data_IF_083114074008
#
_entry.id   IF_083114074008
#
_cell.length_a   1.000
_cell.length_b   1.000
_cell.length_c   1.000
_cell.angle_alpha   90.00
_cell.angle_beta   90.00
_cell.angle_gamma   90.00
#
_symmetry.space_group_name_H-M   'P 1'
#
loop_
_entity.id
_entity.type
_entity.pdbx_description
1 polymer ?
#
# COMPACT_ATOMS: atom_id res chain seq x y z
N UNK A 1 7.55 -11.92 -17.39
CA UNK A 1 6.78 -10.87 -17.83
C UNK A 1 5.57 -10.63 -17.15
N UNK A 2 5.81 -9.13 -16.39
CA UNK A 2 4.36 -8.98 -15.92
C UNK A 2 3.55 -8.30 -17.28
N UNK A 3 2.15 -8.98 -17.37
CA UNK A 3 0.84 -8.57 -17.99
C UNK A 3 1.34 -6.95 -18.18
N UNK A 4 0.70 -6.71 -19.02
CA UNK A 4 0.48 -5.48 -19.44
C UNK A 4 -1.30 -4.90 -18.51
N UNK A 5 -1.35 -4.49 -17.90
CA UNK A 5 -2.62 -4.22 -17.14
C UNK A 5 -3.57 -4.31 -18.46
N UNK A 6 -4.67 -5.44 -17.77
CA UNK A 6 -5.74 -5.96 -19.20
C UNK A 6 -6.34 -4.16 -19.87
N UNK A 7 -6.13 -4.38 -20.97
CA UNK A 7 -6.72 -2.82 -21.66
C UNK A 7 -8.07 -2.58 -21.31
N UNK A 8 -8.80 -3.47 -20.85
CA UNK A 8 -10.28 -2.90 -20.68
C UNK A 8 -10.05 -2.44 -19.20
N UNK A 9 -9.41 -2.53 -17.99
CA UNK A 9 -9.28 -2.03 -16.85
C UNK A 9 -9.04 -1.01 -16.74
N UNK A 10 -7.90 -1.15 -17.37
CA UNK A 10 -7.35 0.75 -17.55
C UNK A 10 -8.20 1.70 -18.13
N UNK A 11 -8.52 1.48 -19.32
CA UNK A 11 -9.67 2.53 -20.08
C UNK A 11 -11.11 2.60 -19.18
N UNK A 12 -11.13 1.13 -18.62
CA UNK A 12 -12.30 1.45 -16.70
C UNK A 12 -11.87 2.50 -16.01
N UNK A 13 -10.48 2.30 -15.73
CA UNK A 13 -10.18 3.13 -14.76
C UNK A 13 -9.50 4.54 -14.96
N UNK A 14 -9.35 4.96 -16.02
CA UNK A 14 -9.20 6.18 -16.75
C UNK A 14 -10.87 6.83 -17.09
N UNK A 15 -12.02 6.01 -17.02
CA UNK A 15 -13.02 6.95 -17.16
C UNK A 15 -13.61 7.18 -15.61
N UNK A 16 -13.45 6.43 -14.83
CA UNK A 16 -14.11 6.82 -13.46
C UNK A 16 -13.31 7.60 -12.36
N UNK A 17 -11.82 7.10 -12.62
CA UNK A 17 -10.60 7.84 -11.94
C UNK A 17 -9.27 8.55 -12.93
N UNK A 18 -9.24 9.47 -13.42
CA UNK A 18 -8.30 9.78 -14.54
C UNK A 18 -7.44 9.91 -14.26
N UNK A 19 -6.73 10.68 -13.03
CA UNK A 19 -5.96 10.86 -12.28
C UNK A 19 -5.04 9.84 -11.25
N UNK A 20 -6.30 9.15 -11.23
CA UNK A 20 -4.89 8.43 -10.34
C UNK A 20 -5.01 6.95 -11.08
N UNK A 21 -5.44 6.46 -12.43
CA UNK A 21 -5.31 5.47 -13.52
C UNK A 21 -4.28 6.45 -14.09
N UNK A 22 -4.17 7.30 -14.50
CA UNK A 22 -2.73 8.26 -15.37
C UNK A 22 -1.43 7.71 -14.05
N UNK A 23 -1.54 8.45 -12.67
CA UNK A 23 -0.66 7.88 -12.30
C UNK A 23 0.08 6.71 -11.58
N UNK A 24 -1.40 5.42 -11.43
CA UNK A 24 -0.51 4.19 -11.16
C UNK A 24 -0.19 4.22 -12.93
N UNK A 25 -0.51 3.68 -13.82
CA UNK A 25 0.13 3.26 -14.72
C UNK A 25 1.46 3.62 -15.23
N UNK A 26 1.89 5.25 -15.39
CA UNK A 26 3.17 5.53 -14.98
C UNK A 26 3.94 5.24 -14.21
N UNK A 27 3.43 4.62 -12.89
CA UNK A 27 4.19 4.23 -11.99
C UNK A 27 4.46 2.96 -12.10
N UNK A 28 3.30 2.06 -12.49
CA UNK A 28 3.84 0.63 -12.83
C UNK A 28 4.86 0.62 -14.24
N UNK A 29 4.76 1.72 -14.94
CA UNK A 29 5.63 1.57 -16.26
C UNK A 29 7.20 2.23 -15.61
N UNK A 30 7.47 2.76 -14.48
CA UNK A 30 8.63 3.32 -14.02
C UNK A 30 9.29 2.09 -13.40
N UNK A 31 8.19 1.56 -12.28
CA UNK A 31 9.03 0.05 -11.44
C UNK A 31 9.34 -1.19 -12.51
N UNK A 32 8.53 -1.24 -13.50
CA UNK A 32 8.49 -2.32 -14.63
C UNK A 32 9.75 -2.02 -15.30
N UNK A 33 10.34 -1.54 -15.47
CA UNK A 33 11.48 -0.62 -15.95
C UNK A 33 11.28 -0.50 -17.61
N UNK A 34 9.77 -0.41 -18.24
CA UNK A 34 9.81 -0.05 -19.07
C UNK A 34 10.24 1.04 -19.90
N UNK A 35 11.05 2.00 -19.16
CA UNK A 35 11.51 3.40 -19.68
C UNK A 35 13.31 2.83 -19.14
N UNK A 36 14.06 3.25 -20.11
CA UNK A 36 15.46 3.62 -20.18
C UNK A 36 16.21 4.26 -18.92
N UNK A 37 15.30 4.90 -18.06
CA UNK A 37 15.65 5.89 -16.95
C UNK A 37 16.00 4.75 -15.65
N UNK A 38 16.48 5.72 -14.97
CA UNK A 38 16.52 5.28 -13.72
C UNK A 38 15.36 4.73 -12.87
N UNK A 39 15.02 3.88 -12.21
CA UNK A 39 13.86 4.20 -11.82
C UNK A 39 13.49 4.94 -10.51
N UNK A 40 14.49 5.36 -9.65
CA UNK A 40 14.59 5.95 -8.88
C UNK A 40 14.21 7.80 -9.09
N UNK A 41 14.80 8.23 -9.93
CA UNK A 41 15.17 9.31 -10.99
C UNK A 41 13.07 9.08 -11.21
N UNK A 42 12.85 7.93 -12.03
CA UNK A 42 11.53 8.38 -12.83
C UNK A 42 10.56 8.88 -11.44
N UNK A 43 10.46 8.03 -9.96
CA UNK A 43 10.00 7.95 -9.36
C UNK A 43 9.34 9.38 -8.38
N UNK A 44 11.10 10.39 -8.52
CA UNK A 44 11.06 11.55 -8.27
C UNK A 44 10.55 12.27 -9.05
N UNK A 45 10.75 12.00 -10.10
CA UNK A 45 9.89 12.74 -11.41
C UNK A 45 8.06 12.87 -11.63
N UNK A 46 7.99 11.70 -11.16
CA UNK A 46 6.56 11.45 -11.25
C UNK A 46 5.93 12.02 -9.83
N UNK A 47 6.65 12.03 -8.49
CA UNK A 47 6.24 12.66 -7.34
C UNK A 47 5.78 13.91 -7.46
N UNK A 48 6.80 14.65 -8.20
CA UNK A 48 7.03 15.98 -8.16
C UNK A 48 6.09 16.93 -8.87
N UNK A 49 5.75 16.24 -10.12
CA UNK A 49 4.82 15.99 -11.16
C UNK A 49 3.32 16.14 -10.42
N UNK A 50 3.14 14.95 -9.83
CA UNK A 50 2.00 15.33 -8.91
C UNK A 50 1.86 16.49 -7.96
N UNK A 51 2.82 16.79 -6.96
CA UNK A 51 2.65 17.72 -5.90
C UNK A 51 2.71 19.15 -6.73
N UNK A 52 3.20 19.53 -7.71
CA UNK A 52 3.34 20.59 -8.86
C UNK A 52 1.94 21.22 -9.19
N UNK A 53 1.12 20.14 -8.92
CA UNK A 53 -0.70 20.37 -8.97
C UNK A 53 -1.28 20.35 -7.66
N UNK A 54 -2.08 21.58 -7.08
CA UNK A 54 -2.73 21.61 -5.76
C UNK A 54 -3.57 20.76 -5.72
N UNK A 55 -3.80 19.92 -4.73
CA UNK A 55 -4.69 19.06 -4.29
C UNK A 55 -4.82 17.70 -5.06
N UNK A 56 -3.67 17.63 -6.63
CA UNK A 56 -3.43 16.59 -6.60
C UNK A 56 -3.27 15.16 -6.52
N UNK A 57 -2.45 15.05 -5.59
CA UNK A 57 -2.01 13.94 -4.64
C UNK A 57 -2.68 13.79 -3.78
N UNK A 58 -3.79 14.67 -2.71
CA UNK A 58 -4.97 14.17 -2.50
C UNK A 58 -5.90 13.62 -3.21
N UNK A 59 -6.24 14.64 -4.37
CA UNK A 59 -7.40 13.15 -4.96
C UNK A 59 -7.18 12.19 -5.88
N UNK A 60 -5.71 12.29 -6.40
CA UNK A 60 -5.33 10.35 -6.23
C UNK A 60 -5.54 9.98 -4.68
N UNK A 61 -5.42 10.18 -3.72
CA UNK A 61 -5.70 9.73 -3.07
C UNK A 61 -6.58 8.79 -2.53
N UNK A 62 -7.81 9.82 -2.55
CA UNK A 62 -9.18 10.10 -2.60
C UNK A 62 -9.84 8.96 -3.95
N UNK A 63 -9.10 8.78 -4.62
CA UNK A 63 -9.84 8.07 -5.66
C UNK A 63 -8.95 6.56 -5.61
N UNK A 64 -8.64 6.09 -4.67
CA UNK A 64 -8.00 4.91 -4.81
C UNK A 64 -8.40 3.86 -4.63
N UNK A 65 -9.80 4.05 -3.44
CA UNK A 65 -11.03 3.03 -3.59
C UNK A 65 -11.58 2.63 -4.71
N UNK A 66 -11.69 3.64 -5.99
CA UNK A 66 -12.20 3.62 -7.40
C UNK A 66 -11.04 2.62 -8.02
N UNK A 67 -10.15 3.13 -7.88
CA UNK A 67 -8.87 2.42 -9.14
C UNK A 67 -9.56 1.23 -8.56
N UNK A 68 -9.38 0.79 -7.21
CA UNK A 68 -8.69 -0.79 -6.58
C UNK A 68 -9.98 -1.38 -7.24
N UNK A 69 -11.52 -1.19 -7.59
CA UNK A 69 -12.76 -0.98 -7.38
C UNK A 69 -12.87 -1.92 -8.99
N UNK A 70 -11.83 -1.09 -10.28
CA UNK A 70 -11.80 -1.12 -11.38
C UNK A 70 -11.03 -2.50 -12.05
N UNK A 71 -9.82 -2.11 -10.95
CA UNK A 71 -8.76 -2.95 -11.48
C UNK A 71 -8.79 -4.93 -10.97
N UNK A 72 -8.46 -5.47 -12.02
CA UNK A 72 -8.95 -7.03 -11.83
C UNK A 72 -6.80 -7.14 -11.17
N UNK A 73 -6.89 -8.09 -10.27
CA UNK A 73 -5.62 -8.27 -9.78
C UNK A 73 -5.25 -9.89 -9.95
N UNK A 74 -5.12 -10.00 -11.28
CA UNK A 74 -4.89 -11.53 -11.48
C UNK A 74 -3.86 -12.46 -10.85
N UNK A 75 -2.49 -11.32 -10.77
CA UNK A 75 -1.56 -12.25 -9.83
C UNK A 75 -1.55 -11.17 -8.56
N UNK A 76 -0.41 -11.86 -7.82
CA UNK A 76 0.17 -11.53 -6.73
C UNK A 76 0.98 -10.15 -6.83
N UNK A 77 1.61 -10.08 -8.00
CA UNK A 77 2.52 -8.78 -8.42
C UNK A 77 1.89 -7.59 -8.78
N UNK A 78 0.80 -7.91 -9.08
CA UNK A 78 0.23 -7.02 -9.87
C UNK A 78 -0.81 -5.90 -8.04
N UNK A 79 -0.86 -7.32 -7.67
CA UNK A 79 -1.12 -6.29 -6.47
C UNK A 79 -0.12 -5.58 -5.49
N UNK A 80 0.67 -6.69 -5.74
CA UNK A 80 1.84 -5.86 -4.21
C UNK A 80 2.46 -4.48 -5.26
N UNK A 81 2.29 -4.58 -6.30
CA UNK A 81 2.24 -3.16 -7.26
C UNK A 81 1.94 -2.38 -7.15
N UNK A 82 0.73 -2.29 -6.98
CA UNK A 82 -0.43 -1.69 -6.34
C UNK A 82 -0.93 -1.01 -4.97
N UNK A 83 -0.49 -2.30 -3.97
CA UNK A 83 0.18 -1.67 -2.92
C UNK A 83 0.91 -0.85 -2.18
N UNK A 84 2.01 -0.77 -3.08
CA UNK A 84 3.25 -0.16 -2.95
C UNK A 84 2.87 1.32 -3.39
N UNK A 85 2.07 1.50 -4.66
CA UNK A 85 1.61 2.51 -5.35
C UNK A 85 1.01 3.34 -4.43
N UNK A 86 -0.21 2.81 -3.64
CA UNK A 86 -0.62 3.43 -2.08
C UNK A 86 0.26 4.12 -1.41
N UNK A 87 1.34 3.08 -0.85
CA UNK A 87 2.61 4.01 -0.11
C UNK A 87 3.59 5.10 -0.82
N UNK A 88 3.54 5.04 -2.36
CA UNK A 88 3.93 5.81 -2.64
C UNK A 88 2.88 7.18 -2.84
N UNK A 89 1.95 7.32 -3.43
CA UNK A 89 1.05 8.58 -3.09
C UNK A 89 1.07 9.47 -1.46
N UNK A 90 0.72 8.08 -0.83
CA UNK A 90 0.63 8.33 0.74
C UNK A 90 1.64 9.15 1.13
N UNK A 91 2.58 9.02 0.71
CA UNK A 91 3.54 10.02 1.19
C UNK A 91 3.64 11.99 0.61
N UNK A 92 3.99 12.43 2.04
CA UNK A 92 3.90 14.00 1.59
C UNK A 92 5.16 14.28 0.82
N UNK A 93 5.43 15.27 0.16
CA UNK A 93 6.48 15.81 -0.87
C UNK A 93 7.86 15.78 0.15
N UNK A 94 8.62 14.65 -0.31
CA UNK A 94 10.34 15.28 0.16
C UNK A 94 10.27 13.90 1.28
N UNK A 95 9.22 13.03 1.71
CA UNK A 95 9.11 12.32 2.97
C UNK A 95 9.40 11.58 2.36
N UNK A 96 9.91 9.90 3.20
CA UNK A 96 10.53 8.98 3.33
C UNK A 96 9.08 7.63 3.76
N UNK A 97 8.66 8.10 4.74
CA UNK A 97 7.70 7.66 5.64
C UNK A 97 6.19 7.89 5.47
N UNK A 98 5.44 7.58 5.51
CA UNK A 98 3.98 8.17 5.84
C UNK A 98 3.51 8.17 7.32
N UNK A 99 2.11 9.30 7.06
CA UNK A 99 1.94 9.46 8.59
C UNK A 99 0.72 8.33 9.35
N UNK A 100 0.78 7.82 10.06
CA UNK A 100 0.01 7.18 10.92
C UNK A 100 -1.33 7.24 10.72
N UNK A 101 -1.98 8.51 10.74
CA UNK A 101 -3.19 8.56 10.31
C UNK A 101 -3.70 8.07 8.58
N UNK A 102 -2.23 8.26 7.59
CA UNK A 102 -2.50 8.28 5.95
C UNK A 102 -2.08 6.36 6.35
N UNK A 103 -1.52 6.14 6.86
CA UNK A 103 -1.56 4.61 6.93
C UNK A 103 -2.79 4.04 7.21
N UNK A 104 -3.45 4.60 8.29
CA UNK A 104 -4.93 3.74 8.57
C UNK A 104 -5.70 4.04 7.45
N UNK A 105 -5.59 5.22 7.18
CA UNK A 105 -6.75 5.59 6.14
C UNK A 105 -6.20 4.68 5.09
N UNK A 106 -4.97 4.32 3.89
CA UNK A 106 -4.58 3.56 3.24
C UNK A 106 -5.06 2.06 3.58
N UNK A 107 -4.68 1.75 4.79
CA UNK A 107 -4.64 0.13 4.69
C UNK A 107 -6.29 -0.23 4.94
N UNK A 108 -7.11 0.74 5.53
CA UNK A 108 -8.84 -0.16 5.69
C UNK A 108 -9.01 0.10 4.37
N UNK A 109 -8.46 0.60 3.01
CA UNK A 109 -8.85 0.67 1.46
C UNK A 109 -8.83 -0.48 1.01
N UNK A 110 -7.29 -0.76 1.38
CA UNK A 110 -6.45 -1.59 0.16
C UNK A 110 -6.39 -3.25 0.85
N UNK A 111 -6.32 -3.36 2.01
CA UNK A 111 -6.18 -4.68 2.83
C UNK A 111 -7.80 -5.36 3.01
N UNK A 112 -9.07 -4.72 2.85
CA UNK A 112 -10.45 -5.02 3.09
C UNK A 112 -10.48 -6.25 2.51
N UNK A 113 -11.07 -7.12 3.59
CA UNK A 113 -11.16 -8.81 2.78
C UNK A 113 -10.05 -9.97 1.94
N UNK A 114 -8.19 -8.76 2.58
CA UNK A 114 -7.28 -9.54 2.46
C UNK A 114 -6.69 -9.35 3.43
N UNK A 115 -6.77 -9.05 4.62
CA UNK A 115 -5.90 -9.05 5.91
C UNK A 115 -7.32 -9.53 6.95
N UNK A 116 -7.46 -10.55 7.27
CA UNK A 116 -8.19 -11.26 8.64
C UNK A 116 -7.74 -10.75 10.14
N UNK A 117 -6.88 -9.81 9.91
CA UNK A 117 -6.74 -8.90 11.33
C UNK A 117 -6.52 -7.58 11.49
N UNK A 118 -7.21 -6.96 9.57
CA UNK A 118 -7.37 -5.85 9.56
C UNK A 118 -7.60 -4.49 10.84
N UNK A 119 -9.06 -4.99 10.88
CA UNK A 119 -9.51 -4.55 12.49
C UNK A 119 -8.83 -3.87 13.56
N UNK A 120 -8.28 -5.37 14.10
CA UNK A 120 -7.09 -5.85 15.22
C UNK A 120 -5.81 -4.82 14.68
N UNK A 121 -5.34 -5.01 14.06
CA UNK A 121 -4.05 -3.93 13.49
C UNK A 121 -4.39 -2.84 13.50
N UNK A 122 -5.62 -2.48 12.86
CA UNK A 122 -5.91 -0.49 12.60
C UNK A 122 -6.03 -0.04 14.08
N UNK A 123 -6.54 -0.49 14.98
CA UNK A 123 -7.07 -0.46 16.43
C UNK A 123 -5.83 -0.20 17.11
N UNK A 124 -4.55 -1.43 17.06
CA UNK A 124 -3.50 -1.42 17.69
C UNK A 124 -2.44 -0.36 17.25
N UNK A 125 -2.15 0.14 15.91
CA UNK A 125 -1.49 1.43 15.76
C UNK A 125 -1.97 2.45 15.90
N UNK A 126 -3.01 2.55 15.61
CA UNK A 126 -3.77 3.83 15.93
C UNK A 126 -3.98 4.11 17.60
N UNK A 127 -3.45 2.92 18.58
CA UNK A 127 -3.40 3.52 19.55
C UNK A 127 -2.35 3.46 20.31
N UNK A 128 -1.34 2.59 19.75
CA UNK A 128 0.16 2.46 20.19
C UNK A 128 0.95 2.67 19.52
N UNK A 129 1.11 2.70 17.77
CA UNK A 129 1.91 3.64 17.47
C UNK A 129 2.25 4.81 17.47
N UNK A 130 3.98 5.05 17.40
CA UNK A 130 3.90 7.02 17.74
C UNK A 130 4.68 7.38 16.47
N UNK A 131 5.17 6.24 15.63
CA UNK A 131 6.12 6.50 14.59
C UNK A 131 5.73 6.82 13.27
N UNK A 132 5.83 7.33 12.36
CA UNK A 132 5.95 6.74 10.72
C UNK A 132 5.79 5.93 10.55
N UNK A 133 5.31 5.63 9.60
CA UNK A 133 5.21 4.27 9.16
C UNK A 133 6.47 4.52 7.70
N UNK A 134 7.56 3.20 7.74
CA UNK A 134 8.32 3.21 6.74
C UNK A 134 7.60 2.13 5.68
N UNK A 135 8.74 2.57 4.34
CA UNK A 135 8.29 1.72 3.06
C UNK A 135 8.30 0.10 3.29
N UNK A 136 9.19 -0.18 4.19
CA UNK A 136 9.47 -1.41 4.85
C UNK A 136 8.12 -1.98 5.60
N UNK A 137 8.25 -1.24 6.52
CA UNK A 137 6.78 -2.10 7.37
C UNK A 137 5.36 -1.72 6.93
N UNK A 138 5.13 -1.42 6.05
CA UNK A 138 4.06 -1.55 4.91
C UNK A 138 3.98 -2.33 4.27
N UNK A 139 5.21 -3.17 3.31
CA UNK A 139 5.59 -3.93 2.78
C UNK A 139 5.62 -5.19 3.48
N UNK A 140 6.01 -5.11 4.45
CA UNK A 140 6.26 -6.23 5.40
C UNK A 140 4.52 -6.63 5.84
N UNK A 141 3.73 -5.46 6.26
CA UNK A 141 2.79 -6.06 6.76
C UNK A 141 1.48 -7.01 5.75
N UNK A 142 1.94 -6.73 4.71
CA UNK A 142 1.46 -7.31 3.05
C UNK A 142 1.80 -8.81 3.27
N UNK A 143 2.66 -9.11 3.29
CA UNK A 143 3.60 -10.32 3.74
C UNK A 143 3.30 -10.91 4.85
N UNK A 144 2.80 -10.38 5.74
CA UNK A 144 2.15 -10.89 7.00
C UNK A 144 0.89 -11.31 6.91
N UNK A 145 -0.34 -10.56 6.19
CA UNK A 145 -1.42 -10.66 5.86
C UNK A 145 -1.68 -11.87 5.44
N UNK A 146 -0.61 -12.50 4.12
CA UNK A 146 -0.59 -13.47 3.14
C UNK A 146 0.28 -15.24 4.22
N UNK A 147 0.70 -15.16 5.41
CA UNK A 147 1.29 -16.24 5.89
C UNK A 147 0.87 -16.00 7.55
N UNK A 148 -0.21 -15.11 7.91
CA UNK A 148 -0.53 -15.71 9.25
C UNK A 148 -1.97 -15.74 9.25
N UNK A 149 -2.57 -16.50 10.06
CA UNK A 149 -4.46 -16.41 10.47
C UNK A 149 -4.80 -15.78 11.55
N UNK A 150 -5.83 -15.74 11.26
CA UNK A 150 -6.55 -15.03 12.27
C UNK A 150 -6.44 -15.12 13.97
N UNK A 151 -5.85 -16.90 14.75
CA UNK A 151 -4.81 -17.34 15.73
C UNK A 151 -3.60 -17.18 15.97
N UNK A 152 -2.99 -16.04 14.62
CA UNK A 152 -1.69 -15.77 14.53
C UNK A 152 -0.76 -17.03 14.38
N UNK A 153 -1.52 -18.19 13.99
CA UNK A 153 -0.47 -19.40 13.46
C UNK A 153 -0.14 -18.76 12.12
N UNK A 154 1.15 -19.00 11.56
CA UNK A 154 1.94 -18.85 10.95
C UNK A 154 2.87 -17.94 11.16
N UNK A 155 3.19 -16.92 12.14
CA UNK A 155 3.81 -16.16 12.73
C UNK A 155 5.26 -17.21 13.00
N UNK A 156 6.50 -16.77 12.72
CA UNK A 156 8.11 -16.65 13.42
C UNK A 156 8.43 -15.77 14.41
N UNK A 157 8.57 -15.72 15.38
CA UNK A 157 9.33 -14.82 16.11
C UNK A 157 10.64 -14.75 16.42
N UNK A 158 11.13 -15.51 15.34
CA UNK A 158 12.92 -15.50 14.87
C UNK A 158 13.15 -14.55 13.33
N UNK A 159 11.61 -14.44 13.06
CA UNK A 159 11.72 -13.89 11.96
C UNK A 159 12.23 -12.29 11.51
N UNK A 160 12.69 -11.87 10.45
CA UNK A 160 12.79 -10.44 10.43
C UNK A 160 12.29 -9.63 10.20
N UNK A 161 11.10 -9.57 10.99
CA UNK A 161 9.92 -8.68 11.11
C UNK A 161 10.17 -7.13 11.82
N UNK A 162 9.54 -6.54 10.98
CA UNK A 162 9.36 -4.72 11.54
C UNK A 162 8.91 -5.04 13.04
N UNK A 163 9.46 -4.18 14.09
CA UNK A 163 9.64 -4.15 15.52
C UNK A 163 7.56 -4.08 15.69
N UNK A 164 6.55 -3.19 15.16
CA UNK A 164 5.41 -2.89 14.97
C UNK A 164 4.55 -4.32 14.50
N UNK A 165 5.04 -5.37 13.72
CA UNK A 165 4.59 -6.15 13.68
C UNK A 165 4.73 -7.26 14.91
N UNK A 166 5.88 -7.48 15.59
CA UNK A 166 6.27 -7.96 16.50
C UNK A 166 5.34 -7.90 17.76
N UNK A 167 5.31 -6.42 17.75
CA UNK A 167 4.71 -5.70 19.31
C UNK A 167 3.07 -5.58 19.20
N UNK A 168 2.49 -6.11 17.67
CA UNK A 168 1.02 -6.32 17.43
C UNK A 168 0.82 -7.48 17.82
N UNK A 169 1.50 -8.72 17.51
CA UNK A 169 1.48 -9.80 17.76
C UNK A 169 1.07 -10.00 19.08
N UNK A 170 2.76 -9.89 20.15
CA UNK A 170 2.69 -9.26 21.87
C UNK A 170 1.19 -9.02 22.22
N UNK A 171 0.66 -7.93 21.75
CA UNK A 171 -0.49 -7.49 22.30
C UNK A 171 -1.42 -8.27 21.66
N UNK A 172 -1.41 -8.99 20.48
CA UNK A 172 -2.96 -10.24 20.64
C UNK A 172 -2.50 -11.41 21.48
N UNK A 173 -1.34 -11.99 21.82
CA UNK A 173 -1.69 -12.74 22.67
C UNK A 173 -1.76 -12.50 24.00
N UNK A 174 -1.21 -11.02 24.49
CA UNK A 174 -1.74 -10.81 26.28
C UNK A 174 -3.61 -10.20 26.13
N UNK A 175 -4.22 -10.27 24.96
CA UNK A 175 -5.61 -10.26 25.00
C UNK A 175 -6.52 -11.08 24.40
N UNK A 176 -5.86 -12.28 24.40
CA UNK A 176 -6.77 -13.24 23.83
C UNK A 176 -7.25 -14.10 25.15
N UNK A 177 -8.15 -14.37 24.99
CA UNK A 177 -8.94 -14.95 26.64
C UNK A 177 -7.99 -16.56 26.54
N UNK A 178 -8.65 -16.82 27.95
CA UNK A 178 -7.73 -18.00 28.17
C UNK A 178 -8.75 -19.35 27.27
#
# INVERSE_FOLDING_TARGET
MARPMGSSGFDAALAVCPAAAQAYSKYCGIVSGCTNANPREGLADLSRTIDNMEGMRDGIFGDIHKLMSVLEFDDVSQFNSFYDFVFFISRENGQKNITVQKALAAWRIVLVGRFRLLDRWCNFVEKYQRHNISEDAWQQLLAFSRCVNEDLEGYDPKGAWPVIIDDFVEHMHRNLPP
#
